data_IF_490249321155
#
_entry.id   IF_490249321155
#
_cell.length_a   1.000
_cell.length_b   1.000
_cell.length_c   1.000
_cell.angle_alpha   90.00
_cell.angle_beta   90.00
_cell.angle_gamma   90.00
#
_symmetry.space_group_name_H-M   'P 1'
#
loop_
_entity.id
_entity.type
_entity.pdbx_description
1 polymer ?
#
# COMPACT_ATOMS: atom_id res chain seq x y z
N UNK A 1 -15.46 -6.40 -0.82
CA UNK A 1 -14.74 -7.95 -0.21
C UNK A 1 -13.36 -7.54 -0.89
N UNK A 2 -12.21 -7.36 0.58
CA UNK A 2 -10.86 -7.45 0.26
C UNK A 2 -10.26 -9.18 -0.08
N UNK A 3 -9.34 -8.97 -0.24
CA UNK A 3 -8.44 -10.03 0.19
C UNK A 3 -6.78 -9.66 -0.13
N UNK A 4 -5.98 -9.92 0.85
CA UNK A 4 -4.68 -9.52 0.75
C UNK A 4 -3.76 -10.89 0.92
N UNK A 5 -2.64 -10.54 0.37
CA UNK A 5 -2.00 -11.85 -0.09
C UNK A 5 0.01 -11.71 0.11
N UNK A 6 0.49 -12.27 0.89
CA UNK A 6 2.04 -11.90 0.83
C UNK A 6 2.58 -13.20 -0.12
N UNK A 7 3.43 -12.42 -0.63
CA UNK A 7 4.17 -13.48 -1.81
C UNK A 7 5.49 -12.71 -0.97
N UNK A 8 6.32 -13.80 -0.64
CA UNK A 8 7.65 -13.94 -0.58
C UNK A 8 8.63 -14.07 -1.49
N UNK A 9 9.59 -13.19 -2.28
CA UNK A 9 10.22 -13.46 -3.39
C UNK A 9 11.78 -12.96 -2.63
N UNK A 10 12.82 -13.64 -3.41
CA UNK A 10 14.49 -13.45 -2.49
C UNK A 10 14.92 -11.91 -2.75
N UNK A 11 14.48 -11.00 -3.46
CA UNK A 11 14.63 -9.12 -3.24
C UNK A 11 13.20 -8.75 -2.59
N UNK A 12 12.28 -9.18 -2.35
CA UNK A 12 11.21 -8.25 -1.72
C UNK A 12 10.07 -9.13 -1.29
N UNK A 13 9.52 -8.71 0.07
CA UNK A 13 7.93 -8.81 0.22
C UNK A 13 7.31 -8.21 -0.69
N UNK A 14 5.99 -9.00 -1.00
CA UNK A 14 5.16 -8.20 -1.63
C UNK A 14 3.69 -8.78 -1.10
N UNK A 15 2.93 -7.50 -0.85
CA UNK A 15 1.47 -7.63 -0.05
C UNK A 15 0.52 -7.12 -1.31
N UNK A 16 -0.18 -8.40 -2.10
CA UNK A 16 -0.77 -7.95 -3.30
C UNK A 16 -2.56 -7.64 -2.49
N UNK A 17 -3.11 -6.56 -3.09
CA UNK A 17 -4.05 -6.01 -2.20
C UNK A 17 -5.02 -5.91 -3.68
N UNK A 18 -6.28 -7.02 -3.30
CA UNK A 18 -7.43 -7.05 -4.55
C UNK A 18 -8.81 -6.99 -3.66
N UNK A 19 -9.55 -6.05 -4.77
CA UNK A 19 -10.94 -5.76 -4.35
C UNK A 19 -10.96 -4.37 -3.95
N UNK A 20 -11.89 -4.05 -2.94
CA UNK A 20 -11.88 -2.87 -2.43
C UNK A 20 -11.50 -2.02 -0.83
N UNK A 21 -10.44 -1.27 -0.69
CA UNK A 21 -9.71 -1.07 -0.11
C UNK A 21 -11.03 0.76 0.79
N UNK A 22 -11.80 -0.29 1.47
CA UNK A 22 -12.53 0.56 2.24
C UNK A 22 -12.73 0.09 3.63
N UNK A 23 -13.15 0.54 4.30
CA UNK A 23 -13.67 0.47 5.92
C UNK A 23 -14.41 -0.44 5.53
N UNK A 24 -14.12 -1.93 6.43
CA UNK A 24 -13.73 -2.25 7.64
C UNK A 24 -11.96 -2.35 6.95
N UNK A 25 -11.58 -2.70 6.13
CA UNK A 25 -10.30 -3.44 5.58
C UNK A 25 -9.28 -2.89 5.60
N UNK A 26 -9.50 -1.23 5.77
CA UNK A 26 -8.21 -0.17 5.61
C UNK A 26 -7.26 -0.92 7.33
N UNK A 27 -7.88 -1.50 8.12
CA UNK A 27 -7.51 -1.55 9.07
C UNK A 27 -6.94 -2.82 9.14
N UNK A 28 -7.07 -4.26 8.26
CA UNK A 28 -6.21 -5.50 7.99
C UNK A 28 -5.45 -4.90 6.89
N UNK A 29 -5.22 -3.93 6.43
CA UNK A 29 -4.13 -3.49 5.33
C UNK A 29 -2.88 -3.54 6.30
N UNK A 30 -3.35 -2.24 7.54
CA UNK A 30 -2.14 -1.60 8.33
C UNK A 30 -1.81 -2.69 9.39
N UNK A 31 -2.49 -3.37 9.52
CA UNK A 31 -1.86 -4.74 10.51
C UNK A 31 -0.86 -5.94 9.69
N UNK A 32 -1.52 -6.10 8.08
CA UNK A 32 -0.47 -7.20 7.37
C UNK A 32 0.33 -6.43 7.09
N UNK A 33 0.84 -4.72 6.60
CA UNK A 33 1.87 -4.04 6.27
C UNK A 33 2.71 -4.21 7.79
N UNK A 34 2.15 -3.95 8.84
CA UNK A 34 3.39 -4.03 9.90
C UNK A 34 3.72 -5.46 10.14
N UNK A 35 2.89 -6.78 10.30
CA UNK A 35 3.43 -8.03 10.42
C UNK A 35 4.03 -8.61 9.26
N UNK A 36 4.07 -8.11 8.24
CA UNK A 36 4.91 -8.05 6.80
C UNK A 36 6.44 -7.67 7.16
N UNK A 37 6.68 -6.25 7.69
CA UNK A 37 7.43 -5.26 7.99
C UNK A 37 8.64 -6.01 8.98
N UNK A 38 8.22 -7.48 9.60
CA UNK A 38 8.89 -7.69 10.37
C UNK A 38 9.51 -9.01 9.50
N UNK A 39 11.15 -9.49 10.33
CA UNK A 39 12.02 -10.02 9.48
C UNK A 39 12.19 -9.79 8.36
N UNK A 40 12.12 -9.00 7.65
CA UNK A 40 12.60 -8.66 6.11
C UNK A 40 14.18 -9.05 5.88
N UNK A 41 14.97 -8.86 6.68
CA UNK A 41 16.11 -9.82 6.11
C UNK A 41 16.79 -8.75 5.05
N UNK A 42 16.32 -7.16 5.19
CA UNK A 42 17.23 -6.44 3.93
C UNK A 42 16.13 -6.51 2.87
N UNK A 43 15.31 -7.25 2.43
CA UNK A 43 14.43 -7.56 1.67
C UNK A 43 13.60 -5.77 1.66
N UNK A 44 12.75 -5.93 0.45
CA UNK A 44 12.01 -4.47 0.53
C UNK A 44 10.46 -4.93 0.32
N UNK A 45 9.35 -4.16 1.30
CA UNK A 45 8.67 -4.46 1.04
C UNK A 45 7.41 -3.63 0.36
N UNK A 46 6.59 -4.33 -0.69
CA UNK A 46 5.84 -3.68 -1.28
C UNK A 46 4.99 -3.76 -1.50
N UNK A 47 3.66 -2.96 -1.61
CA UNK A 47 2.62 -2.71 -1.59
C UNK A 47 1.84 -3.20 -3.31
N UNK A 48 1.20 -4.03 -3.73
CA UNK A 48 0.80 -4.31 -4.98
C UNK A 48 -0.78 -3.85 -4.82
N UNK A 49 -1.01 -3.24 -5.43
CA UNK A 49 -2.40 -2.34 -5.61
C UNK A 49 -3.28 -3.06 -7.25
N UNK A 50 -2.41 -3.28 -8.08
CA UNK A 50 -2.95 -3.82 -9.29
C UNK A 50 -4.66 -4.22 -8.95
N UNK A 51 -4.37 -5.14 -8.60
CA UNK A 51 -5.85 -5.90 -8.64
C UNK A 51 -7.16 -4.57 -7.62
N UNK A 52 -6.57 -3.93 -7.23
CA UNK A 52 -7.65 -2.65 -5.98
C UNK A 52 -8.68 -2.28 -7.19
N UNK A 53 -9.78 -2.32 -7.25
CA UNK A 53 -10.86 -1.39 -7.71
C UNK A 53 -11.78 -0.43 -7.16
N UNK A 54 -11.30 0.03 -6.21
CA UNK A 54 -12.18 0.69 -4.85
C UNK A 54 -11.26 1.35 -4.23
N UNK A 55 -10.90 2.46 -3.69
CA UNK A 55 -9.84 3.04 -2.89
C UNK A 55 -11.22 4.30 -1.92
N UNK A 56 -11.67 4.15 -0.84
CA UNK A 56 -12.37 5.21 -0.26
C UNK A 56 -11.40 6.42 0.32
N UNK A 57 -11.66 7.43 0.85
CA UNK A 57 -10.96 8.22 1.77
C UNK A 57 -10.15 7.73 2.84
N UNK A 58 -10.64 6.90 3.63
CA UNK A 58 -9.91 6.32 4.58
C UNK A 58 -8.67 5.48 3.79
N UNK A 59 -8.90 4.87 2.72
CA UNK A 59 -8.13 3.68 1.68
C UNK A 59 -6.79 4.73 1.88
N UNK A 60 -7.16 6.02 1.30
CA UNK A 60 -6.41 7.08 0.38
C UNK A 60 -5.22 7.13 2.06
N UNK A 61 -5.99 7.65 3.08
CA UNK A 61 -5.22 8.20 3.99
C UNK A 61 -4.15 7.02 4.43
N UNK A 62 -4.92 6.08 4.55
CA UNK A 62 -3.97 4.81 5.42
C UNK A 62 -2.66 4.75 4.00
N UNK A 63 -3.05 4.23 2.75
CA UNK A 63 -1.73 4.19 1.62
C UNK A 63 -1.11 5.68 2.01
N UNK A 64 -1.17 6.66 2.26
CA UNK A 64 -0.51 7.95 2.83
C UNK A 64 0.30 7.75 3.61
N UNK A 65 -0.34 7.02 4.81
CA UNK A 65 0.86 6.86 6.25
C UNK A 65 1.64 5.80 5.82
N UNK A 66 1.50 4.38 5.24
CA UNK A 66 2.23 3.90 4.95
C UNK A 66 3.53 4.15 3.65
N UNK A 67 2.95 5.16 2.88
CA UNK A 67 4.25 5.86 2.23
C UNK A 67 5.03 6.40 2.69
N UNK A 68 4.44 7.29 3.96
CA UNK A 68 5.61 7.98 4.91
C UNK A 68 6.26 7.03 5.62
N UNK A 69 5.88 5.72 5.78
CA UNK A 69 6.25 4.76 6.59
C UNK A 69 7.91 4.00 5.91
N UNK A 70 7.83 4.42 4.37
CA UNK A 70 8.49 4.16 3.08
C UNK A 70 7.98 2.95 2.79
N UNK A 71 7.07 2.61 2.28
CA UNK A 71 6.16 2.02 1.65
C UNK A 71 6.19 1.89 0.23
N UNK A 72 6.92 1.48 -0.50
CA UNK A 72 6.96 1.17 -1.97
C UNK A 72 5.71 0.37 -2.68
N UNK A 73 5.21 1.20 -3.97
CA UNK A 73 3.84 1.29 -4.66
C UNK A 73 4.20 0.34 -5.90
N UNK A 74 3.19 -0.69 -6.30
CA UNK A 74 3.19 -1.37 -7.74
C UNK A 74 1.37 -1.15 -7.78
N UNK A 75 1.27 -0.70 -8.97
CA UNK A 75 0.23 -0.43 -9.80
C UNK A 75 -0.27 -0.19 -11.19
N UNK A 76 -1.09 -1.43 -11.68
CA UNK A 76 -1.53 -1.11 -12.70
C UNK A 76 -2.24 -0.45 -13.62
N UNK A 77 -2.94 0.48 -12.61
CA UNK A 77 -4.67 0.14 -13.76
C UNK A 77 -4.94 2.03 -13.57
N UNK A 78 -5.24 2.77 -13.87
CA UNK A 78 -5.51 4.24 -14.15
C UNK A 78 -5.98 4.76 -12.81
N UNK A 79 -7.26 4.19 -12.19
CA UNK A 79 -7.31 4.48 -11.00
C UNK A 79 -5.84 4.46 -9.71
N UNK A 80 -5.38 3.57 -9.45
CA UNK A 80 -4.34 3.13 -8.76
C UNK A 80 -3.28 4.22 -9.19
N UNK A 81 -2.48 4.37 -10.65
CA UNK A 81 -1.81 4.97 -10.67
C UNK A 81 -2.02 6.71 -10.42
N UNK A 82 -3.06 6.91 -10.30
CA UNK A 82 -3.91 8.67 -10.26
C UNK A 82 -3.60 8.51 -8.59
N UNK A 83 -4.38 7.63 -7.68
CA UNK A 83 -4.12 7.91 -6.61
C UNK A 83 -3.06 7.84 -5.89
N UNK A 84 -1.92 6.76 -5.89
CA UNK A 84 -0.73 6.62 -5.61
C UNK A 84 0.32 8.17 -5.83
N UNK A 85 0.28 8.67 -7.43
CA UNK A 85 0.60 9.87 -7.66
C UNK A 85 0.27 10.93 -6.80
N UNK A 86 -1.19 11.69 -7.00
CA UNK A 86 -1.70 11.99 -5.72
C UNK A 86 -1.37 12.10 -4.71
N UNK A 87 -0.68 11.04 -3.94
CA UNK A 87 -0.97 10.63 -2.42
C UNK A 87 0.85 11.17 -2.59
N UNK A 88 1.89 11.00 -3.10
CA UNK A 88 2.96 10.84 -3.41
C UNK A 88 3.68 12.83 -3.18
N UNK A 89 2.41 13.11 -4.24
CA UNK A 89 2.68 14.76 -4.47
C UNK A 89 2.39 14.81 -3.19
N UNK A 90 1.14 14.39 -2.34
CA UNK A 90 1.20 15.46 -0.75
C UNK A 90 2.08 14.63 -0.07
N UNK A 91 2.26 13.78 -0.04
CA UNK A 91 3.71 13.10 0.98
C UNK A 91 5.60 14.48 0.95
N UNK A 92 4.93 14.19 -0.45
CA UNK A 92 6.67 15.37 -0.91
C UNK A 92 6.44 16.89 -0.14
N UNK A 93 5.02 17.10 -0.35
CA UNK A 93 4.51 18.63 -0.08
C UNK A 93 4.75 19.10 1.49
N UNK A 94 4.59 17.66 2.06
CA UNK A 94 4.74 17.79 3.76
C UNK A 94 6.54 17.59 4.30
N UNK A 95 7.06 17.23 3.57
CA UNK A 95 8.47 16.76 3.81
C UNK A 95 9.08 18.01 3.44
N UNK A 96 8.75 18.96 2.96
CA UNK A 96 9.75 20.70 3.11
C UNK A 96 9.39 21.49 4.10
N UNK A 97 9.75 20.80 4.92
CA UNK A 97 10.14 22.09 6.57
C UNK A 97 11.47 21.24 6.63
#
# INVERSE_FOLDING_TARGET
MLKISTLNRRAERRLVVEGKLVQPWVGELRTTWLSAGEDLEGRKLVIDLSNTTVISQEGEEALLELMKEGAEFSCCGVLTKYVIRKLAHRCRARCRD
#
